data_IF_797209368303
#
_entry.id   IF_797209368303
#
_cell.length_a   1.000
_cell.length_b   1.000
_cell.length_c   1.000
_cell.angle_alpha   90.00
_cell.angle_beta   90.00
_cell.angle_gamma   90.00
#
_symmetry.space_group_name_H-M   'P 1'
#
loop_
_entity.id
_entity.type
_entity.pdbx_description
1 polymer ?
#
# COMPACT_ATOMS: atom_id res chain seq x y z
N UNK A 1 -32.39 -31.43 -21.36
CA UNK A 1 -31.94 -31.01 -22.55
C UNK A 1 -30.66 -30.27 -22.55
N UNK A 2 -30.21 -30.98 -23.85
CA UNK A 2 -29.22 -30.63 -24.50
C UNK A 2 -29.62 -29.51 -25.25
N UNK A 3 -28.67 -28.46 -24.49
CA UNK A 3 -29.00 -27.27 -24.95
C UNK A 3 -27.07 -27.09 -26.02
N UNK A 4 -28.20 -26.28 -27.14
CA UNK A 4 -27.26 -26.30 -28.23
C UNK A 4 -26.12 -25.20 -28.48
N UNK A 5 -25.01 -25.01 -29.22
CA UNK A 5 -24.02 -25.16 -28.88
C UNK A 5 -23.89 -22.70 -29.17
N UNK A 6 -24.78 -22.76 -29.89
CA UNK A 6 -25.10 -21.34 -30.60
C UNK A 6 -25.81 -20.66 -28.94
N UNK A 7 -26.59 -21.26 -28.64
CA UNK A 7 -27.52 -21.26 -27.71
C UNK A 7 -26.50 -20.91 -25.69
N UNK A 8 -25.71 -22.05 -26.08
CA UNK A 8 -24.80 -21.91 -25.15
C UNK A 8 -23.84 -20.32 -24.67
N UNK A 9 -23.48 -20.23 -26.35
CA UNK A 9 -22.74 -18.86 -26.39
C UNK A 9 -23.90 -17.72 -25.78
N UNK A 10 -24.41 -17.40 -26.50
CA UNK A 10 -25.89 -16.69 -26.30
C UNK A 10 -26.08 -16.34 -24.81
N UNK A 11 -26.07 -17.24 -23.99
CA UNK A 11 -26.36 -17.34 -22.63
C UNK A 11 -25.45 -16.32 -21.92
N UNK A 12 -24.04 -16.98 -22.32
CA UNK A 12 -22.94 -16.01 -22.04
C UNK A 12 -22.83 -15.07 -22.53
N UNK A 13 -23.45 -14.26 -23.63
CA UNK A 13 -22.88 -13.20 -23.64
C UNK A 13 -23.62 -12.44 -22.96
N UNK A 14 -25.18 -12.71 -22.74
CA UNK A 14 -26.35 -12.64 -22.00
C UNK A 14 -25.58 -12.04 -20.28
N UNK A 15 -25.45 -13.19 -19.80
CA UNK A 15 -24.82 -13.51 -18.34
C UNK A 15 -23.66 -12.66 -17.94
N UNK A 16 -22.75 -12.92 -18.96
CA UNK A 16 -21.88 -11.92 -18.98
C UNK A 16 -21.79 -10.52 -19.00
N UNK A 17 -22.47 -10.11 -19.60
CA UNK A 17 -22.80 -8.25 -20.12
C UNK A 17 -24.14 -7.80 -19.13
N UNK A 18 -24.61 -8.88 -18.27
CA UNK A 18 -25.17 -8.70 -17.17
C UNK A 18 -24.44 -8.46 -16.07
N UNK A 19 -23.05 -8.30 -16.31
CA UNK A 19 -21.71 -8.18 -14.94
C UNK A 19 -21.19 -7.19 -15.21
N UNK A 20 -20.88 -6.40 -16.49
CA UNK A 20 -20.11 -5.86 -16.58
C UNK A 20 -20.20 -4.09 -15.66
N UNK A 21 -21.76 -3.66 -16.12
CA UNK A 21 -22.00 -2.20 -14.72
C UNK A 21 -21.84 -2.28 -13.58
N UNK A 22 -22.55 -3.55 -13.07
CA UNK A 22 -21.88 -3.96 -11.21
C UNK A 22 -20.67 -3.83 -11.20
N UNK A 23 -19.78 -4.51 -11.64
CA UNK A 23 -18.67 -4.69 -11.59
C UNK A 23 -17.52 -3.38 -11.40
N UNK A 24 -17.96 -2.61 -12.79
CA UNK A 24 -17.34 -1.53 -12.77
C UNK A 24 -17.59 -0.46 -11.18
N UNK A 25 -19.00 -0.45 -11.44
CA UNK A 25 -19.24 0.66 -9.93
C UNK A 25 -18.58 0.24 -8.91
N UNK A 26 -18.57 -1.35 -8.43
CA UNK A 26 -17.84 -1.59 -7.45
C UNK A 26 -16.64 -1.53 -7.70
N UNK A 27 -16.05 -1.01 -8.75
CA UNK A 27 -14.17 -0.95 -8.84
C UNK A 27 -14.25 0.61 -8.42
N UNK A 28 -14.86 1.58 -9.15
CA UNK A 28 -14.99 2.62 -9.15
C UNK A 28 -15.43 3.02 -7.66
N UNK A 29 -16.24 2.11 -6.82
CA UNK A 29 -16.52 2.69 -5.29
C UNK A 29 -15.27 1.79 -4.41
N UNK A 30 -14.37 1.04 -4.60
CA UNK A 30 -13.09 0.55 -4.12
C UNK A 30 -12.23 2.05 -4.14
N UNK A 31 -12.19 2.55 -5.38
CA UNK A 31 -10.98 3.42 -5.65
C UNK A 31 -11.65 4.51 -4.70
N UNK A 32 -12.84 5.09 -4.77
CA UNK A 32 -13.51 5.76 -4.11
C UNK A 32 -12.79 6.30 -2.69
N UNK A 33 -13.59 5.12 -1.83
CA UNK A 33 -13.06 4.75 -0.59
C UNK A 33 -11.89 4.62 -0.15
N UNK A 34 -11.23 4.09 -0.84
CA UNK A 34 -9.42 3.71 -0.60
C UNK A 34 -8.82 5.41 -0.63
N UNK A 35 -9.28 6.26 -1.60
CA UNK A 35 -8.75 7.77 -1.86
C UNK A 35 -9.49 8.52 -0.59
N UNK A 36 -10.79 8.22 0.17
CA UNK A 36 -11.56 8.86 0.86
C UNK A 36 -10.33 8.35 2.08
N UNK A 37 -9.94 7.51 2.71
CA UNK A 37 -9.46 7.06 3.21
C UNK A 37 -7.68 7.54 3.40
N UNK A 38 -7.55 7.73 2.33
CA UNK A 38 -5.97 8.48 2.56
C UNK A 38 -5.85 9.80 2.22
N UNK A 39 -7.33 10.26 1.64
CA UNK A 39 -7.56 11.82 2.23
C UNK A 39 -7.67 11.91 3.40
N UNK A 40 -8.41 11.42 4.43
CA UNK A 40 -8.34 11.51 5.81
C UNK A 40 -7.24 11.36 6.67
N UNK A 41 -6.08 10.46 6.49
CA UNK A 41 -5.10 10.35 6.44
C UNK A 41 -3.96 11.29 6.03
N UNK A 42 -4.25 12.12 5.33
CA UNK A 42 -3.40 12.96 4.30
C UNK A 42 -2.96 14.10 5.16
N UNK A 43 -3.91 15.02 6.26
CA UNK A 43 -3.42 16.05 7.03
C UNK A 43 -2.66 15.89 8.09
N UNK A 44 -2.62 14.39 8.72
CA UNK A 44 -2.09 14.02 9.65
C UNK A 44 -0.63 13.40 9.25
N UNK A 45 -0.28 13.35 8.20
CA UNK A 45 0.65 12.61 7.62
C UNK A 45 1.59 14.44 7.26
N UNK A 46 1.29 15.43 6.81
CA UNK A 46 1.35 16.43 6.31
C UNK A 46 2.19 16.85 7.67
N UNK A 47 1.12 17.13 8.69
CA UNK A 47 1.34 17.53 9.99
C UNK A 47 2.58 17.12 10.86
N UNK A 48 2.69 15.44 10.61
CA UNK A 48 3.58 14.73 11.23
C UNK A 48 4.86 15.25 10.51
N UNK A 49 5.14 14.95 9.51
CA UNK A 49 6.36 15.34 8.42
C UNK A 49 6.92 16.56 8.78
N UNK A 50 5.78 17.81 8.99
CA UNK A 50 6.59 19.31 9.26
C UNK A 50 6.96 19.44 10.76
N UNK A 51 6.00 18.60 11.35
CA UNK A 51 6.77 18.85 13.06
C UNK A 51 8.07 18.45 13.35
N UNK A 52 8.11 16.62 12.51
CA UNK A 52 9.67 16.73 12.57
C UNK A 52 10.75 17.23 12.21
N UNK A 53 10.42 17.56 11.19
CA UNK A 53 11.55 18.61 10.56
C UNK A 53 12.04 19.93 10.70
N UNK A 54 10.87 20.73 11.57
CA UNK A 54 10.91 22.23 11.81
C UNK A 54 10.96 22.01 13.23
N UNK A 55 11.34 20.75 14.20
CA UNK A 55 11.97 20.47 15.70
C UNK A 55 13.12 19.40 15.73
N UNK A 56 14.54 19.63 16.31
CA UNK A 56 14.86 18.82 16.89
C UNK A 56 14.61 17.01 17.21
N UNK A 57 15.24 16.06 16.28
CA UNK A 57 13.78 15.18 16.17
C UNK A 57 15.66 13.88 16.83
N UNK A 58 15.44 13.96 17.77
CA UNK A 58 16.59 12.97 18.40
C UNK A 58 16.72 11.45 17.78
N UNK A 59 15.94 11.00 17.37
CA UNK A 59 16.11 9.83 16.57
C UNK A 59 16.25 9.71 14.87
N UNK A 60 17.06 10.99 14.57
CA UNK A 60 17.19 11.11 13.22
C UNK A 60 18.07 9.97 12.57
N UNK A 61 18.86 9.55 13.35
CA UNK A 61 20.23 8.81 13.23
C UNK A 61 19.00 7.38 12.80
N UNK A 62 18.49 6.91 13.99
CA UNK A 62 17.74 6.13 13.83
C UNK A 62 16.86 5.67 12.56
N UNK A 63 15.89 7.28 12.33
CA UNK A 63 14.80 6.82 11.37
C UNK A 63 15.08 7.15 10.18
N UNK A 64 16.48 7.90 9.74
CA UNK A 64 17.05 8.33 8.15
C UNK A 64 18.79 7.61 8.12
N UNK A 65 19.18 7.30 9.16
CA UNK A 65 20.70 6.82 9.09
C UNK A 65 21.57 8.35 9.05
N UNK A 66 20.78 9.51 9.45
CA UNK A 66 21.34 10.66 8.80
C UNK A 66 21.40 11.62 10.42
N UNK A 67 22.64 11.77 10.91
CA UNK A 67 23.44 12.08 11.85
C UNK A 67 24.01 13.49 11.83
N UNK A 68 23.19 14.18 12.17
CA UNK A 68 23.75 16.35 11.60
C UNK A 68 24.60 16.45 12.68
N UNK A 69 24.80 15.57 13.80
CA UNK A 69 25.34 16.45 15.10
C UNK A 69 26.42 15.16 15.72
N UNK A 70 27.73 15.11 15.77
CA UNK A 70 27.87 16.68 16.14
C UNK A 70 28.46 17.65 15.25
N UNK A 71 29.32 17.28 14.04
CA UNK A 71 29.53 18.30 12.72
C UNK A 71 28.93 19.32 12.88
N UNK A 72 27.28 19.67 12.66
CA UNK A 72 26.61 20.62 12.31
C UNK A 72 27.32 21.64 13.22
N UNK A 73 28.10 21.68 14.56
CA UNK A 73 28.21 22.58 15.84
C UNK A 73 29.23 23.05 15.11
N UNK A 74 29.97 22.92 14.15
CA UNK A 74 30.84 23.88 13.38
C UNK A 74 30.12 24.37 11.93
N UNK A 75 28.93 24.20 11.66
CA UNK A 75 28.97 24.42 10.54
C UNK A 75 28.17 25.97 10.09
N UNK A 76 28.40 26.98 9.03
CA UNK A 76 27.97 28.42 8.88
C UNK A 76 26.52 27.74 8.05
N UNK A 77 25.94 28.78 7.57
CA UNK A 77 25.22 28.47 7.11
C UNK A 77 25.10 27.65 5.41
N UNK A 78 25.94 28.19 4.81
CA UNK A 78 26.30 27.47 3.57
C UNK A 78 26.62 25.88 3.81
N UNK A 79 26.62 25.52 4.83
CA UNK A 79 26.82 23.81 5.38
C UNK A 79 25.50 23.46 5.11
N UNK A 80 24.35 24.24 6.43
CA UNK A 80 23.68 23.75 6.39
C UNK A 80 22.77 23.81 5.23
N UNK A 81 22.31 24.61 4.70
CA UNK A 81 21.67 24.64 3.28
C UNK A 81 22.06 23.56 1.84
N UNK A 82 23.38 23.16 2.10
CA UNK A 82 23.82 22.25 1.23
C UNK A 82 23.38 20.73 1.89
N UNK A 83 23.64 20.46 2.90
CA UNK A 83 22.89 19.71 3.85
C UNK A 83 21.69 19.19 3.84
N UNK A 84 20.97 20.24 4.00
CA UNK A 84 19.50 20.39 3.35
C UNK A 84 18.82 19.83 2.57
N UNK A 85 19.53 20.47 1.24
CA UNK A 85 19.22 19.77 -0.07
C UNK A 85 20.09 19.05 -0.69
N UNK A 86 21.20 18.24 -0.10
CA UNK A 86 21.07 16.93 -0.43
C UNK A 86 20.87 15.57 -0.12
N UNK A 87 20.57 16.08 1.79
CA UNK A 87 20.00 14.76 3.02
C UNK A 87 19.07 15.08 2.84
N UNK A 88 18.50 16.18 3.49
CA UNK A 88 17.22 16.51 4.09
C UNK A 88 15.81 16.02 3.44
N UNK A 89 16.06 17.00 2.26
CA UNK A 89 15.29 16.80 1.10
C UNK A 89 15.02 15.02 0.45
N UNK A 90 16.40 14.11 0.57
CA UNK A 90 16.30 12.90 0.45
C UNK A 90 14.77 12.36 1.25
N UNK A 91 15.68 13.17 2.88
CA UNK A 91 14.66 12.09 3.67
C UNK A 91 13.03 12.32 3.60
N UNK A 92 12.74 13.73 3.23
CA UNK A 92 11.34 14.35 2.93
C UNK A 92 10.92 13.39 1.96
N UNK A 93 11.37 13.05 0.75
CA UNK A 93 10.61 12.30 -0.16
C UNK A 93 10.45 10.83 0.32
N UNK A 94 11.70 10.53 0.60
CA UNK A 94 11.25 8.95 1.68
C UNK A 94 9.92 8.81 2.12
N UNK A 95 9.82 9.77 3.32
CA UNK A 95 8.58 9.89 4.11
C UNK A 95 7.66 9.77 3.25
N UNK A 96 7.39 10.77 2.02
CA UNK A 96 6.41 10.50 1.24
C UNK A 96 6.17 9.44 0.47
N UNK A 97 7.37 8.78 0.06
CA UNK A 97 7.05 7.71 -0.62
C UNK A 97 6.85 6.46 -0.01
N UNK A 98 6.97 6.54 1.27
CA UNK A 98 6.59 5.51 2.29
C UNK A 98 5.61 5.49 2.67
N UNK A 99 4.84 6.48 2.57
CA UNK A 99 3.04 7.35 2.83
C UNK A 99 2.66 6.45 1.38
N UNK A 100 2.92 6.60 0.46
CA UNK A 100 1.95 6.96 -0.87
C UNK A 100 2.02 5.64 -1.19
N UNK A 101 3.16 4.81 -0.71
CA UNK A 101 3.29 3.43 -1.24
C UNK A 101 2.43 2.12 -0.61
N UNK A 102 2.45 2.48 1.37
CA UNK A 102 1.50 2.31 1.65
C UNK A 102 0.04 2.35 1.64
N UNK A 103 -0.26 3.71 1.13
CA UNK A 103 -2.01 3.83 0.36
C UNK A 103 -1.87 3.08 -0.72
N UNK A 104 -0.48 2.96 -1.62
CA UNK A 104 -1.30 1.80 -2.70
C UNK A 104 -1.43 0.22 -2.23
N UNK A 105 -0.54 -0.08 -1.63
CA UNK A 105 -0.45 -1.69 -0.90
C UNK A 105 -1.97 -1.69 -0.53
N UNK A 106 -2.81 -1.01 0.20
CA UNK A 106 -4.01 -1.12 0.85
C UNK A 106 -5.16 -1.08 -0.45
N UNK A 107 -4.94 0.31 -1.28
CA UNK A 107 -5.89 -0.02 -2.17
C UNK A 107 -5.71 -1.11 -3.04
N UNK A 108 -4.55 -1.78 -3.72
CA UNK A 108 -4.15 -2.91 -4.12
C UNK A 108 -4.94 -4.12 -3.63
N UNK A 109 -4.71 -4.43 -2.46
CA UNK A 109 -5.39 -5.55 -1.16
C UNK A 109 -6.83 -5.50 -1.23
N UNK A 110 -7.46 -4.13 -1.11
CA UNK A 110 -9.32 -4.31 -1.22
C UNK A 110 -9.74 -4.18 -2.48
N UNK A 111 -8.59 -4.03 -3.82
CA UNK A 111 -9.00 -4.00 -5.38
C UNK A 111 -9.41 -5.32 -5.12
N UNK A 112 -8.00 -6.14 -5.36
CA UNK A 112 -7.91 -7.42 -5.40
C UNK A 112 -8.97 -8.28 -4.42
N UNK A 113 -8.99 -8.13 -3.25
CA UNK A 113 -10.01 -9.14 -2.65
C UNK A 113 -11.41 -8.65 -3.36
N UNK A 114 -12.27 -7.37 -3.59
CA UNK A 114 -12.86 -7.07 -4.50
C UNK A 114 -13.31 -7.82 -6.13
N UNK A 115 -12.24 -7.65 -6.61
CA UNK A 115 -12.12 -8.81 -8.09
C UNK A 115 -12.46 -10.21 -7.83
N UNK A 116 -12.02 -10.40 -6.77
CA UNK A 116 -11.92 -11.82 -6.23
C UNK A 116 -13.36 -12.59 -5.99
N UNK A 117 -13.94 -11.57 -5.23
CA UNK A 117 -15.76 -11.34 -4.57
C UNK A 117 -16.21 -12.33 -5.76
N UNK A 118 -16.24 -11.25 -7.30
CA UNK A 118 -16.78 -11.12 -8.39
C UNK A 118 -16.13 -12.56 -9.04
N UNK A 119 -15.06 -12.74 -9.13
CA UNK A 119 -14.21 -14.27 -9.69
C UNK A 119 -15.03 -15.61 -8.94
N UNK A 120 -15.28 -15.76 -7.80
CA UNK A 120 -16.58 -16.65 -7.11
C UNK A 120 -17.92 -16.30 -7.31
N UNK A 121 -18.46 -15.51 -7.42
CA UNK A 121 -19.66 -15.12 -8.19
C UNK A 121 -19.70 -15.96 -9.75
N UNK A 122 -18.65 -15.70 -10.45
CA UNK A 122 -18.98 -16.00 -11.81
C UNK A 122 -18.44 -17.59 -11.14
N UNK A 123 -17.29 -18.17 -10.54
CA UNK A 123 -17.52 -19.55 -10.55
C UNK A 123 -19.65 -20.35 -10.06
N UNK A 124 -19.46 -19.41 -8.67
CA UNK A 124 -20.97 -20.26 -8.47
C UNK A 124 -22.21 -20.18 -9.38
N UNK A 125 -22.54 -18.34 -10.13
CA UNK A 125 -23.39 -18.52 -10.71
C UNK A 125 -23.55 -19.28 -12.08
N UNK A 126 -22.02 -18.99 -13.51
CA UNK A 126 -21.90 -19.25 -14.55
C UNK A 126 -21.57 -20.55 -14.20
N UNK A 127 -20.25 -21.32 -13.53
CA UNK A 127 -19.63 -22.21 -13.85
C UNK A 127 -20.43 -23.65 -13.32
N UNK A 128 -21.13 -23.25 -12.63
CA UNK A 128 -21.71 -24.78 -11.53
C UNK A 128 -23.66 -24.57 -11.99
N UNK A 129 -23.89 -23.92 -13.35
CA UNK A 129 -24.43 -24.34 -13.90
C UNK A 129 -24.95 -25.54 -14.25
N UNK A 130 -26.11 -26.43 -13.76
CA UNK A 130 -26.20 -28.16 -14.15
C UNK A 130 -26.02 -29.02 -15.23
N UNK A 131 -26.69 -28.21 -16.28
CA UNK A 131 -25.91 -28.12 -17.57
C UNK A 131 -24.58 -28.22 -18.00
N UNK A 132 -23.51 -27.15 -17.30
CA UNK A 132 -21.92 -27.48 -17.82
C UNK A 132 -21.39 -28.61 -16.89
N UNK A 133 -22.17 -28.48 -15.61
CA UNK A 133 -21.58 -29.16 -14.31
C UNK A 133 -21.27 -30.69 -15.25
N UNK A 134 -22.98 -30.97 -15.66
CA UNK A 134 -23.33 -32.19 -16.25
C UNK A 134 -21.92 -32.40 -17.24
N UNK A 135 -22.17 -31.59 -18.27
CA UNK A 135 -20.98 -31.28 -19.60
C UNK A 135 -19.72 -30.89 -19.37
N UNK A 136 -19.19 -30.85 -18.48
CA UNK A 136 -18.06 -30.92 -17.97
C UNK A 136 -17.21 -32.34 -17.16
N UNK A 137 -18.29 -33.18 -16.31
CA UNK A 137 -18.72 -34.12 -15.78
C UNK A 137 -18.16 -34.86 -17.02
N UNK A 138 -18.52 -35.42 -18.10
CA UNK A 138 -19.23 -35.84 -18.81
C UNK A 138 -17.43 -35.82 -19.53
N UNK A 139 -17.23 -34.80 -20.44
CA UNK A 139 -16.11 -34.45 -20.86
C UNK A 139 -14.67 -34.52 -19.81
N UNK A 140 -14.83 -34.78 -18.81
CA UNK A 140 -13.79 -34.95 -18.06
C UNK A 140 -13.64 -36.38 -17.83
N UNK A 141 -14.83 -37.18 -17.62
CA UNK A 141 -14.55 -38.97 -17.28
C UNK A 141 -14.59 -39.37 -18.96
N UNK A 142 -14.74 -38.50 -19.91
CA UNK A 142 -14.33 -38.93 -21.29
C UNK A 142 -12.83 -38.93 -21.52
N UNK A 143 -11.82 -37.53 -21.05
CA UNK A 143 -10.86 -37.55 -21.24
C UNK A 143 -9.81 -38.96 -20.77
N UNK A 144 -10.46 -39.03 -19.77
CA UNK A 144 -10.38 -40.19 -18.43
C UNK A 144 -9.99 -41.94 -19.17
N UNK A 145 -11.28 -41.51 -19.26
CA UNK A 145 -11.50 -42.78 -20.13
C UNK A 145 -11.96 -43.73 -21.36
N UNK A 146 -11.50 -42.46 -22.14
CA UNK A 146 -11.97 -42.71 -23.51
C UNK A 146 -11.33 -44.09 -24.53
N UNK A 147 -11.60 -44.64 -24.85
CA UNK A 147 -11.31 -45.66 -25.79
C UNK A 147 -11.51 -45.55 -27.01
N UNK A 148 -9.57 -45.75 -27.87
CA UNK A 148 -10.14 -45.05 -29.46
C UNK A 148 -10.64 -46.51 -30.05
N UNK A 149 -11.30 -47.17 -29.74
CA UNK A 149 -12.47 -47.96 -29.92
C UNK A 149 -13.95 -48.20 -30.15
N UNK A 150 -14.31 -47.04 -29.27
CA UNK A 150 -15.34 -46.22 -29.29
C UNK A 150 -15.84 -46.15 -31.23
N UNK A 151 -16.74 -46.54 -31.60
CA UNK A 151 -17.20 -46.25 -33.06
C UNK A 151 -17.55 -44.61 -33.19
N UNK A 152 -17.86 -44.09 -32.11
CA UNK A 152 -18.02 -42.34 -32.60
C UNK A 152 -16.96 -41.84 -31.74
N UNK A 153 -15.74 -42.10 -31.59
CA UNK A 153 -14.56 -41.60 -30.92
C UNK A 153 -14.12 -40.46 -31.55
N UNK A 154 -14.28 -40.21 -32.92
CA UNK A 154 -14.19 -39.10 -33.62
C UNK A 154 -15.04 -37.68 -33.28
N UNK A 155 -16.17 -38.48 -33.67
CA UNK A 155 -17.30 -37.36 -32.96
C UNK A 155 -17.34 -36.74 -31.62
N UNK A 156 -16.79 -37.74 -30.33
CA UNK A 156 -16.99 -37.75 -29.22
C UNK A 156 -15.72 -36.36 -29.01
N UNK A 157 -14.75 -36.98 -29.45
CA UNK A 157 -13.34 -36.03 -29.56
C UNK A 157 -13.50 -34.54 -30.07
N UNK A 158 -13.78 -34.62 -31.18
CA UNK A 158 -14.65 -33.12 -31.57
C UNK A 158 -15.53 -32.19 -30.94
N UNK A 159 -16.23 -33.45 -30.58
CA UNK A 159 -17.51 -32.44 -29.19
C UNK A 159 -16.26 -32.17 -27.88
N UNK A 160 -15.56 -32.63 -27.44
CA UNK A 160 -14.73 -32.57 -26.44
C UNK A 160 -13.76 -31.37 -26.75
N UNK A 161 -13.15 -31.11 -27.65
CA UNK A 161 -12.56 -29.85 -28.30
C UNK A 161 -13.08 -28.44 -28.35
N UNK A 162 -14.49 -28.61 -28.63
CA UNK A 162 -15.15 -27.65 -28.69
C UNK A 162 -15.67 -27.22 -27.57
N UNK A 163 -16.12 -27.90 -26.45
CA UNK A 163 -16.05 -27.41 -24.99
C UNK A 163 -15.39 -26.89 -24.61
N UNK A 164 -13.61 -27.53 -24.52
CA UNK A 164 -12.44 -27.17 -24.11
C UNK A 164 -12.50 -26.06 -24.59
N UNK A 165 -12.53 -25.71 -26.10
CA UNK A 165 -12.13 -24.58 -25.92
C UNK A 165 -13.11 -23.12 -25.74
N UNK A 166 -14.25 -23.91 -25.60
CA UNK A 166 -15.55 -22.50 -24.97
C UNK A 166 -15.25 -22.56 -23.73
N UNK A 167 -14.51 -23.08 -22.88
CA UNK A 167 -14.70 -23.17 -21.09
C UNK A 167 -13.46 -22.19 -21.34
N UNK A 168 -12.48 -22.90 -22.06
CA UNK A 168 -11.31 -21.89 -22.00
C UNK A 168 -11.09 -20.36 -22.70
N UNK A 169 -12.08 -20.00 -23.58
CA UNK A 169 -12.62 -18.77 -23.93
C UNK A 169 -13.38 -17.80 -23.21
N UNK A 170 -14.58 -18.30 -22.54
CA UNK A 170 -15.61 -17.84 -21.68
C UNK A 170 -14.53 -17.38 -20.20
N UNK A 171 -13.50 -18.19 -19.98
CA UNK A 171 -12.87 -17.97 -18.94
C UNK A 171 -11.80 -16.98 -19.32
N UNK A 172 -11.24 -16.72 -20.04
CA UNK A 172 -10.43 -15.76 -20.94
C UNK A 172 -11.00 -14.40 -21.20
N UNK A 173 -12.17 -14.04 -21.45
CA UNK A 173 -13.05 -13.31 -21.53
C UNK A 173 -13.45 -12.50 -20.20
N UNK A 174 -13.51 -13.33 -19.47
CA UNK A 174 -13.85 -13.07 -17.76
C UNK A 174 -12.80 -12.51 -17.30
N UNK A 175 -11.38 -13.14 -17.51
CA UNK A 175 -10.47 -12.82 -16.82
C UNK A 175 -9.83 -11.55 -17.15
N UNK A 176 -10.26 -11.18 -18.63
CA UNK A 176 -9.55 -9.75 -19.35
C UNK A 176 -10.30 -9.15 -19.20
N UNK A 177 -11.66 -9.18 -18.90
CA UNK A 177 -12.76 -8.34 -18.46
C UNK A 177 -11.92 -7.57 -17.33
N UNK A 178 -12.15 -8.47 -16.11
CA UNK A 178 -11.40 -8.00 -14.70
C UNK A 178 -10.55 -6.80 -14.85
N UNK A 179 -9.37 -7.48 -15.59
CA UNK A 179 -8.32 -6.50 -15.91
C UNK A 179 -8.59 -5.58 -16.47
N UNK A 180 -9.67 -5.58 -17.71
CA UNK A 180 -9.83 -4.37 -18.24
C UNK A 180 -10.21 -3.09 -17.03
N UNK A 181 -11.42 -3.51 -16.47
CA UNK A 181 -12.55 -3.03 -15.54
C UNK A 181 -11.19 -2.05 -14.27
N UNK A 182 -10.30 -3.24 -13.89
CA UNK A 182 -9.42 -2.81 -12.64
C UNK A 182 -8.64 -1.72 -13.77
N UNK A 183 -8.11 -1.65 -14.63
CA UNK A 183 -7.01 -0.82 -15.53
C UNK A 183 -8.13 0.59 -15.45
N UNK A 184 -8.94 0.55 -16.00
CA UNK A 184 -9.81 1.76 -16.75
C UNK A 184 -10.21 2.47 -15.95
N UNK A 185 -9.84 2.09 -14.47
CA UNK A 185 -10.24 3.10 -13.05
C UNK A 185 -9.13 3.85 -13.06
N UNK A 186 -10.02 4.59 -13.19
CA UNK A 186 -9.02 6.42 -13.28
C UNK A 186 -8.87 7.18 -11.88
N UNK A 187 -9.80 7.09 -11.11
CA UNK A 187 -9.65 7.74 -10.11
C UNK A 187 -8.69 7.48 -9.01
N UNK A 188 -7.86 5.96 -8.97
CA UNK A 188 -6.78 6.50 -7.83
C UNK A 188 -5.59 6.56 -8.25
N UNK A 189 -5.52 6.69 -9.87
CA UNK A 189 -4.33 7.17 -10.76
C UNK A 189 -4.23 8.82 -10.44
N UNK A 190 -5.26 9.38 -10.53
CA UNK A 190 -5.91 10.94 -10.58
C UNK A 190 -5.58 11.13 -8.99
N UNK A 191 -5.81 10.96 -8.20
CA UNK A 191 -5.64 10.88 -6.79
C UNK A 191 -4.51 10.92 -6.40
N UNK A 192 -3.79 9.68 -6.63
CA UNK A 192 -2.01 9.94 -6.73
C UNK A 192 -1.23 11.02 -7.26
N UNK A 193 -1.53 11.29 -8.57
CA UNK A 193 -0.84 12.19 -9.20
C UNK A 193 -0.91 13.86 -8.66
N UNK A 194 -2.40 14.01 -8.63
CA UNK A 194 -2.52 15.13 -7.60
C UNK A 194 -1.79 15.12 -6.16
N UNK A 195 -1.68 13.88 -5.25
CA UNK A 195 -0.75 14.35 -4.13
C UNK A 195 0.69 14.30 -4.18
N UNK A 196 0.95 13.68 -6.05
CA UNK A 196 2.65 13.94 -6.35
C UNK A 196 2.67 15.37 -6.09
N UNK A 197 2.00 15.98 -6.76
CA UNK A 197 2.09 17.39 -7.51
C UNK A 197 1.62 18.01 -5.92
N UNK A 198 0.73 18.13 -5.05
CA UNK A 198 0.45 19.22 -3.93
C UNK A 198 2.26 18.92 -3.26
N UNK A 199 2.96 17.46 -2.99
CA UNK A 199 3.77 17.46 -2.19
C UNK A 199 5.18 17.89 -2.74
N UNK A 200 5.06 18.16 -3.94
CA UNK A 200 6.19 18.74 -4.66
C UNK A 200 6.05 19.81 -4.84
N UNK A 201 4.69 20.33 -4.39
CA UNK A 201 4.80 22.10 -4.49
C UNK A 201 4.95 22.60 -2.86
N UNK A 202 4.32 21.51 -2.00
CA UNK A 202 4.79 21.80 -0.79
C UNK A 202 6.11 21.92 -0.10
N UNK A 203 6.58 20.74 -0.89
CA UNK A 203 8.31 20.86 -0.48
C UNK A 203 8.90 21.81 -1.13
N UNK A 204 8.91 22.53 -2.51
CA UNK A 204 9.42 23.74 -2.58
C UNK A 204 9.35 24.82 -1.69
N UNK A 205 8.02 24.99 -1.19
CA UNK A 205 7.44 26.08 -0.66
C UNK A 205 8.48 25.80 1.09
N UNK A 206 8.48 25.05 1.62
CA UNK A 206 8.51 24.32 3.12
C UNK A 206 10.46 24.70 2.49
N UNK A 207 10.90 24.10 2.37
CA UNK A 207 12.36 24.36 1.83
C UNK A 207 12.75 26.18 1.76
N UNK A 208 12.03 26.58 1.17
CA UNK A 208 12.72 27.90 0.97
C UNK A 208 12.21 28.71 2.80
N UNK A 209 10.90 28.51 3.06
CA UNK A 209 10.97 28.27 4.45
C UNK A 209 11.71 28.25 5.69
N UNK A 210 12.07 26.98 5.74
CA UNK A 210 13.03 26.39 6.51
C UNK A 210 14.74 26.88 6.03
N UNK A 211 15.08 27.26 5.02
CA UNK A 211 16.21 27.75 4.82
C UNK A 211 15.61 29.54 5.41
N UNK A 212 15.20 30.29 4.76
CA UNK A 212 14.58 31.81 5.35
C UNK A 212 15.16 31.91 6.46
N UNK A 213 14.45 31.25 7.43
CA UNK A 213 13.63 31.55 8.97
C UNK A 213 15.22 30.68 9.47
N UNK A 214 16.37 30.03 8.50
CA UNK A 214 17.33 29.11 9.54
C UNK A 214 16.94 28.18 10.76
N UNK A 215 16.35 27.34 10.24
CA UNK A 215 15.97 26.54 10.85
C UNK A 215 16.56 25.40 11.80
N UNK A 216 18.10 25.44 11.07
CA UNK A 216 18.77 24.98 11.84
C UNK A 216 19.12 25.27 13.43
N UNK A 217 18.86 27.01 13.37
CA UNK A 217 19.15 27.60 14.58
C UNK A 217 18.48 26.83 16.01
N UNK A 218 17.14 26.83 15.55
CA UNK A 218 15.88 25.91 16.23
C UNK A 218 16.42 24.94 17.12
N UNK A 219 17.00 23.96 15.97
CA UNK A 219 17.10 22.49 16.34
C UNK A 219 18.22 22.43 17.36
N UNK A 220 19.47 23.30 17.14
CA UNK A 220 20.62 23.45 17.57
C UNK A 220 20.59 23.72 19.24
N UNK A 221 19.22 24.72 19.60
CA UNK A 221 18.98 25.17 21.18
C UNK A 221 17.96 23.94 21.27
N UNK A 222 17.05 23.21 20.73
CA UNK A 222 16.65 22.48 21.14
C UNK A 222 17.22 21.20 21.82
N UNK A 223 18.21 20.82 20.79
CA UNK A 223 19.36 19.47 20.91
C UNK A 223 20.30 20.24 22.26
N UNK A 224 20.32 21.44 22.76
CA UNK A 224 20.84 21.85 23.97
C UNK A 224 20.38 21.02 25.17
N UNK A 225 19.00 21.51 24.64
CA UNK A 225 18.14 21.71 25.99
C UNK A 225 17.94 20.13 26.32
N UNK A 226 17.50 19.52 25.54
CA UNK A 226 17.42 18.11 25.14
C UNK A 226 18.59 17.37 25.56
N UNK A 227 19.38 17.32 25.65
CA UNK A 227 20.69 16.97 26.25
C UNK A 227 20.98 17.59 27.64
N UNK A 228 20.99 18.43 28.09
CA UNK A 228 20.78 19.50 29.27
C UNK A 228 19.37 18.53 30.52
N UNK A 229 18.82 17.82 29.93
CA UNK A 229 17.35 17.31 30.51
C UNK A 229 17.80 15.62 30.53
N UNK A 230 18.47 15.21 29.40
CA UNK A 230 18.66 13.93 29.67
C UNK A 230 20.01 13.59 30.20
N UNK A 231 20.92 14.65 31.20
CA UNK A 231 22.18 14.31 31.94
C UNK A 231 21.39 14.17 33.36
N UNK A 232 21.38 12.72 33.72
CA UNK A 232 21.25 12.21 35.25
C UNK A 232 21.68 13.29 36.17
N UNK A 233 21.63 13.59 37.47
CA UNK A 233 21.88 14.62 38.52
C UNK A 233 23.15 13.59 39.02
N UNK A 234 24.69 13.58 37.78
CA UNK A 234 25.88 13.26 38.71
C UNK A 234 26.46 13.61 39.70
N UNK A 235 26.10 14.91 39.88
CA UNK A 235 26.43 16.05 40.64
C UNK A 235 25.69 16.77 41.82
N UNK A 236 25.12 16.40 43.36
CA UNK A 236 24.48 16.72 44.28
C UNK A 236 24.17 15.41 44.90
N UNK A 237 25.02 14.98 45.36
CA UNK A 237 24.93 14.84 47.12
C UNK A 237 26.25 15.10 48.09
N UNK A 238 26.64 16.16 48.70
CA UNK A 238 27.62 15.83 49.27
C UNK A 238 27.08 15.19 50.62
N UNK A 239 28.13 14.38 50.94
CA UNK A 239 27.77 13.71 53.24
C UNK A 239 29.16 14.63 53.59
N UNK A 240 29.56 15.70 53.69
CA UNK A 240 30.22 16.19 54.80
C UNK A 240 29.83 15.59 55.93
N UNK A 241 30.71 14.61 56.69
CA UNK A 241 30.58 13.56 57.42
C UNK A 241 30.91 14.77 58.77
N UNK A 242 30.21 15.24 59.59
CA UNK A 242 30.35 15.89 60.83
C UNK A 242 30.21 14.54 61.80
N UNK A 243 31.30 14.72 63.23
CA UNK A 243 31.47 13.50 63.72
C UNK A 243 30.30 13.50 65.10
N UNK A 244 30.29 12.28 65.45
CA UNK A 244 29.81 11.54 66.53
C UNK A 244 30.41 10.93 67.92
N UNK A 245 30.70 11.16 68.58
CA UNK A 245 31.89 10.69 69.82
C UNK A 245 30.79 9.67 70.13
N UNK A 246 31.61 8.48 70.41
CA UNK A 246 30.96 7.32 71.40
C UNK A 246 31.83 7.40 72.56
N UNK A 247 31.12 7.62 74.00
CA UNK A 247 32.00 7.43 75.34
C UNK A 247 31.58 5.96 75.24
N UNK A 248 32.62 4.93 75.70
CA UNK A 248 32.44 4.13 76.49
C UNK A 248 33.59 3.79 77.95
N UNK A 249 33.24 4.03 79.32
CA UNK A 249 33.97 3.78 80.41
C UNK A 249 33.62 2.31 81.29
N UNK A 250 34.30 1.37 81.72
CA UNK A 250 34.49 0.80 82.62
C UNK A 250 33.84 -1.29 82.29
N UNK A 251 35.03 -1.75 82.44
CA UNK A 251 36.05 -2.25 83.96
C UNK A 251 37.07 -2.25 83.20
#
# INVERSE_FOLDING_TARGET
VNVDEGAKETLWKIWFNGRKKPIEKDVENVAYECSQKCESDWDEFMKSVEQKWMHFNPDMEKEYKCSVYPQALKWGVTKWIAWFHETALTCLKQDFKNWITKCGKEYHQTMRQKLNVWHKKYLDEWCKQDWKVREDRYFKNWIKMGLRGDPDYWVKLSQCNRWAARVKKEHKEWTDNLKAIENNCNDWVNWKKEKMEFYKQWLQAFTKQWITEEQWKTWTEERKQYILTKKPDTQKSATKKTATKKTTTKK
#
